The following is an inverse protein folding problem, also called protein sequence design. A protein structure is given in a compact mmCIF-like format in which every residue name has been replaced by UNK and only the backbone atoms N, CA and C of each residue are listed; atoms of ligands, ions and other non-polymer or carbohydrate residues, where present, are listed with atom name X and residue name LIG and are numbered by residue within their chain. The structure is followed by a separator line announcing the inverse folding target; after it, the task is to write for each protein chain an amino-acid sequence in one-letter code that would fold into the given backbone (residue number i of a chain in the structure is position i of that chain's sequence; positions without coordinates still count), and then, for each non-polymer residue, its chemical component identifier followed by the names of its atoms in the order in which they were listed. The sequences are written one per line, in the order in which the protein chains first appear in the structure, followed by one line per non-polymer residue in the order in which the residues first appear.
data_IF_489314430269
#
_entry.id   IF_489314430269
#
_cell.length_a   1.000
_cell.length_b   1.000
_cell.length_c   1.000
_cell.angle_alpha   90.00
_cell.angle_beta   90.00
_cell.angle_gamma   90.00
#
_symmetry.space_group_name_H-M   'P 1'
#
loop_
_entity.id
_entity.type
_entity.pdbx_description
1 polymer ?
#
# COMPACT_ATOMS: atom_id res chain seq x y z
N UNK A 1 -66.52 -41.40 12.48
CA UNK A 1 -66.70 -39.88 12.99
C UNK A 1 -66.07 -39.06 11.94
N UNK A 2 -66.43 -39.02 10.27
CA UNK A 2 -67.17 -37.73 9.59
C UNK A 2 -66.38 -36.75 9.53
N UNK A 3 -66.41 -36.05 8.59
CA UNK A 3 -66.48 -35.72 7.24
C UNK A 3 -65.93 -34.34 6.48
N UNK A 4 -65.41 -34.30 5.35
CA UNK A 4 -65.76 -33.66 4.49
C UNK A 4 -64.90 -32.50 4.11
N UNK A 5 -64.41 -31.43 3.58
CA UNK A 5 -64.25 -30.87 2.48
C UNK A 5 -64.53 -29.17 2.01
N UNK A 6 -63.99 -28.93 1.94
CA UNK A 6 -63.59 -27.72 0.80
C UNK A 6 -64.50 -26.56 0.89
N UNK A 7 -64.43 -25.45 0.54
CA UNK A 7 -64.66 -24.40 0.02
C UNK A 7 -63.88 -23.26 -0.42
N UNK A 8 -63.69 -22.78 -1.24
CA UNK A 8 -63.43 -21.92 -2.56
C UNK A 8 -62.87 -20.18 -1.57
N UNK A 9 -61.83 -20.19 -2.37
CA UNK A 9 -61.56 -18.32 -2.78
C UNK A 9 -62.73 -17.55 -2.65
N UNK A 10 -62.85 -16.09 -2.49
CA UNK A 10 -61.86 -14.99 -3.42
C UNK A 10 -60.95 -14.23 -2.86
N UNK A 11 -60.07 -13.27 -3.20
CA UNK A 11 -58.86 -12.29 -3.01
C UNK A 11 -60.17 -11.33 -3.24
N UNK A 12 -59.88 -10.11 -2.81
CA UNK A 12 -59.42 -8.82 -3.43
C UNK A 12 -58.48 -7.68 -2.93
N UNK A 13 -57.54 -7.28 -3.88
CA UNK A 13 -57.26 -6.10 -4.21
C UNK A 13 -56.13 -5.20 -2.97
N UNK A 14 -55.39 -4.31 -3.17
CA UNK A 14 -54.74 -3.31 -2.96
C UNK A 14 -53.39 -3.27 -3.00
N UNK A 15 -52.78 -2.83 -4.74
CA UNK A 15 -52.13 -2.31 -4.61
C UNK A 15 -52.34 -0.82 -4.54
N UNK A 16 -50.90 -0.55 -4.10
CA UNK A 16 -50.91 1.49 -4.23
C UNK A 16 -49.21 1.98 -4.65
N UNK A 17 -49.39 1.70 -5.68
CA UNK A 17 -48.17 2.25 -6.36
C UNK A 17 -47.67 3.71 -5.95
N UNK A 18 -47.18 4.01 -5.18
CA UNK A 18 -46.81 5.35 -4.41
C UNK A 18 -45.68 5.63 -5.97
N UNK A 19 -46.55 6.73 -6.98
CA UNK A 19 -45.11 7.47 -8.16
C UNK A 19 -44.81 8.74 -6.90
N UNK A 20 -43.72 8.92 -6.88
CA UNK A 20 -43.41 10.00 -6.76
C UNK A 20 -42.42 11.07 -8.10
N UNK A 21 -43.37 11.69 -8.68
CA UNK A 21 -43.08 12.68 -9.52
C UNK A 21 -42.19 13.62 -8.74
N UNK A 22 -40.86 14.09 -9.13
CA UNK A 22 -40.23 14.62 -8.27
C UNK A 22 -40.09 15.59 -9.92
N UNK A 23 -40.03 16.94 -10.15
CA UNK A 23 -40.23 17.73 -11.12
C UNK A 23 -38.89 18.09 -11.32
N UNK A 24 -38.49 18.55 -12.84
CA UNK A 24 -38.18 18.95 -13.31
C UNK A 24 -37.94 20.57 -13.27
N UNK A 25 -36.92 21.44 -12.35
CA UNK A 25 -36.71 22.88 -12.67
C UNK A 25 -35.61 22.84 -13.30
N UNK A 26 -35.71 23.20 -14.21
CA UNK A 26 -34.61 24.29 -15.38
C UNK A 26 -34.34 25.29 -14.68
N UNK A 27 -33.46 25.60 -14.52
CA UNK A 27 -32.95 27.16 -14.38
C UNK A 27 -32.33 27.77 -15.31
N UNK A 28 -32.43 28.22 -16.32
CA UNK A 28 -31.67 28.66 -17.30
C UNK A 28 -31.03 30.25 -16.89
N UNK A 29 -29.84 30.39 -16.46
CA UNK A 29 -29.70 31.96 -16.14
C UNK A 29 -28.23 31.84 -17.35
N UNK A 30 -28.18 32.82 -18.41
CA UNK A 30 -27.78 32.76 -19.55
C UNK A 30 -26.63 34.31 -18.66
N UNK A 31 -25.28 33.94 -18.60
CA UNK A 31 -24.03 34.67 -18.35
C UNK A 31 -23.92 35.15 -19.42
N UNK A 32 -23.75 36.54 -19.89
CA UNK A 32 -23.28 37.26 -21.70
C UNK A 32 -22.18 37.79 -20.59
N UNK A 33 -20.67 37.61 -21.01
CA UNK A 33 -19.84 38.43 -20.75
C UNK A 33 -18.97 38.13 -21.41
N UNK A 34 -18.80 37.92 -22.77
CA UNK A 34 -17.45 38.42 -23.76
C UNK A 34 -16.58 39.52 -23.51
N UNK A 35 -15.78 40.04 -22.65
CA UNK A 35 -14.53 40.75 -22.97
C UNK A 35 -13.78 40.34 -23.40
N UNK A 36 -13.31 40.49 -24.80
CA UNK A 36 -12.26 40.51 -25.92
C UNK A 36 -11.57 41.82 -25.29
N UNK A 37 -10.34 41.75 -24.46
CA UNK A 37 -9.45 42.53 -24.54
C UNK A 37 -8.38 42.41 -26.16
N UNK A 38 -8.98 43.28 -27.04
CA UNK A 38 -7.68 43.57 -27.78
C UNK A 38 -6.54 44.42 -27.44
N UNK A 39 -5.83 43.69 -27.32
CA UNK A 39 -4.30 44.08 -27.86
C UNK A 39 -3.27 44.28 -29.24
N UNK A 40 -2.94 44.85 -29.54
CA UNK A 40 -2.38 45.54 -31.14
C UNK A 40 -0.60 44.61 -30.73
N UNK A 41 -0.68 44.17 -31.91
CA UNK A 41 1.11 43.36 -32.32
C UNK A 41 1.82 44.45 -31.88
N UNK A 42 2.37 44.76 -30.77
CA UNK A 42 4.03 46.17 -31.16
C UNK A 42 5.02 44.92 -31.92
N UNK A 43 5.45 45.44 -32.94
CA UNK A 43 6.60 44.75 -33.46
C UNK A 43 7.93 45.46 -32.54
N UNK A 44 8.75 44.53 -32.05
CA UNK A 44 10.20 45.37 -31.54
C UNK A 44 11.25 43.94 -31.79
N UNK A 45 11.87 44.69 -32.94
CA UNK A 45 13.52 44.35 -32.95
C UNK A 45 14.00 42.94 -32.49
N UNK A 46 14.86 42.29 -33.20
CA UNK A 46 16.07 41.10 -33.08
C UNK A 46 17.31 42.32 -32.40
N UNK A 47 17.60 41.65 -30.98
CA UNK A 47 19.10 41.83 -31.01
C UNK A 47 19.74 40.21 -30.66
N UNK A 48 20.19 39.42 -31.04
CA UNK A 48 21.46 38.63 -30.75
C UNK A 48 22.40 38.88 -29.88
N UNK A 49 22.49 38.15 -28.72
CA UNK A 49 23.87 38.15 -27.85
C UNK A 49 23.75 36.73 -27.61
N UNK A 50 24.08 36.24 -28.19
CA UNK A 50 24.68 34.85 -27.49
C UNK A 50 25.92 34.67 -26.79
N UNK A 51 25.31 34.75 -25.11
CA UNK A 51 26.78 34.29 -24.14
C UNK A 51 26.67 33.33 -23.56
N UNK A 52 27.26 32.39 -24.48
CA UNK A 52 27.50 30.49 -24.01
C UNK A 52 28.60 30.79 -22.56
N UNK A 53 27.99 30.47 -21.70
CA UNK A 53 28.25 29.90 -20.70
C UNK A 53 29.45 28.75 -20.70
N UNK A 54 30.93 28.93 -21.37
CA UNK A 54 31.87 28.06 -21.31
C UNK A 54 31.75 27.22 -19.38
N UNK A 55 31.66 25.20 -19.94
CA UNK A 55 31.65 24.41 -18.92
C UNK A 55 33.30 25.06 -18.25
N UNK A 56 33.04 25.36 -17.17
CA UNK A 56 34.12 25.43 -16.32
C UNK A 56 34.77 23.66 -16.28
N UNK A 57 35.65 23.28 -16.33
CA UNK A 57 35.87 22.13 -16.15
C UNK A 57 36.28 21.81 -14.45
N UNK A 58 35.34 21.61 -13.86
CA UNK A 58 35.66 20.90 -12.73
C UNK A 58 37.00 19.83 -12.61
N UNK A 59 37.61 19.98 -12.41
CA UNK A 59 38.62 18.92 -11.65
C UNK A 59 38.48 18.22 -10.66
N UNK A 60 37.86 17.38 -11.12
CA UNK A 60 37.79 16.23 -10.16
C UNK A 60 38.56 15.68 -9.59
N UNK A 61 38.60 15.87 -7.92
CA UNK A 61 39.62 15.87 -7.02
C UNK A 61 39.18 13.91 -6.92
N UNK A 62 39.97 12.90 -6.97
CA UNK A 62 39.88 11.70 -6.66
C UNK A 62 39.24 11.74 -5.28
N UNK A 63 37.66 11.06 -5.26
CA UNK A 63 37.08 10.91 -3.78
C UNK A 63 38.00 9.04 -3.99
N UNK A 64 38.98 9.41 -2.66
CA UNK A 64 39.17 7.85 -2.03
C UNK A 64 38.38 7.70 -1.90
N UNK A 65 38.46 6.73 -2.36
CA UNK A 65 36.81 5.53 -1.55
C UNK A 65 37.54 4.84 -0.64
N UNK A 66 37.72 5.05 0.21
CA UNK A 66 37.83 4.80 2.11
C UNK A 66 37.77 3.47 2.40
N UNK A 67 37.94 2.16 1.70
CA UNK A 67 37.33 0.90 2.10
C UNK A 67 36.92 0.97 3.74
N UNK A 68 35.85 1.20 4.15
CA UNK A 68 35.24 1.42 4.99
C UNK A 68 35.29 -0.05 5.58
N UNK A 69 35.59 -0.24 7.05
CA UNK A 69 35.88 -1.92 7.89
C UNK A 69 34.26 -1.45 7.69
N UNK A 70 34.03 -2.70 7.80
CA UNK A 70 32.62 -3.47 8.22
C UNK A 70 31.96 -2.85 9.42
N UNK A 71 30.07 -2.16 9.71
CA UNK A 71 30.54 -1.77 11.25
C UNK A 71 30.11 -2.53 11.80
N UNK A 72 30.85 -2.52 12.98
CA UNK A 72 30.77 -3.51 14.48
C UNK A 72 29.93 -3.07 15.08
N UNK A 73 28.40 -4.37 15.36
CA UNK A 73 27.88 -3.26 16.29
C UNK A 73 28.28 -3.06 17.85
N UNK A 74 27.29 -2.11 18.82
CA UNK A 74 27.84 -1.55 19.72
C UNK A 74 28.22 -2.75 20.44
N UNK A 75 28.78 -2.60 21.88
CA UNK A 75 29.23 -3.49 22.78
C UNK A 75 27.93 -3.39 23.70
N UNK A 76 27.36 -2.69 23.57
CA UNK A 76 25.81 -2.51 24.30
C UNK A 76 24.45 -1.98 23.29
N UNK A 77 23.30 -2.94 23.24
CA UNK A 77 22.11 -2.60 22.93
C UNK A 77 21.22 -1.82 23.51
N UNK A 78 20.59 -0.87 22.51
CA UNK A 78 20.02 -0.04 23.46
C UNK A 78 18.62 -0.55 23.34
N UNK A 79 17.53 0.47 24.82
CA UNK A 79 16.15 -0.18 24.60
C UNK A 79 16.13 -1.89 25.65
N UNK A 80 15.05 -1.85 26.24
CA UNK A 80 14.30 -3.07 27.08
C UNK A 80 14.34 -4.19 26.15
N UNK A 81 15.10 -5.10 26.73
CA UNK A 81 14.74 -6.73 25.75
C UNK A 81 12.65 -7.30 26.50
N UNK A 82 12.58 -7.55 24.98
CA UNK A 82 11.29 -8.15 25.90
C UNK A 82 10.72 -9.49 25.12
N UNK A 83 10.08 -10.06 25.55
CA UNK A 83 9.87 -11.31 25.00
C UNK A 83 8.33 -11.38 24.32
N UNK A 84 7.61 -10.00 24.20
CA UNK A 84 6.68 -9.86 22.56
C UNK A 84 6.99 -9.95 21.30
N UNK A 85 6.01 -10.23 20.77
CA UNK A 85 6.80 -10.07 19.19
C UNK A 85 7.25 -11.27 18.76
N UNK A 86 7.65 -11.58 17.44
CA UNK A 86 8.60 -12.34 16.58
C UNK A 86 9.21 -13.33 17.23
N UNK A 87 9.04 -14.64 17.29
CA UNK A 87 9.80 -15.84 17.49
C UNK A 87 10.70 -16.38 17.30
N UNK A 88 11.75 -16.88 17.35
CA UNK A 88 12.49 -17.39 16.83
C UNK A 88 12.38 -18.56 15.85
N UNK A 89 12.72 -17.71 14.52
CA UNK A 89 12.23 -19.02 13.10
C UNK A 89 11.48 -18.51 12.44
N UNK A 90 10.23 -17.65 13.35
CA UNK A 90 8.80 -17.13 12.22
C UNK A 90 9.08 -16.72 11.37
N UNK A 91 9.02 -16.69 10.34
CA UNK A 91 8.55 -16.13 8.56
C UNK A 91 8.28 -14.77 9.08
N UNK A 92 8.64 -13.53 8.47
CA UNK A 92 7.79 -12.18 8.42
C UNK A 92 8.23 -11.80 6.70
N UNK A 93 7.17 -11.41 6.55
CA UNK A 93 7.22 -10.03 5.10
C UNK A 93 7.52 -8.90 5.52
N UNK A 94 7.65 -8.11 4.44
CA UNK A 94 7.86 -6.81 4.97
C UNK A 94 6.64 -6.09 4.17
N UNK A 95 5.77 -5.31 5.32
CA UNK A 95 4.94 -4.25 5.02
C UNK A 95 4.73 -3.01 5.05
N UNK A 96 3.95 -1.86 4.83
CA UNK A 96 3.92 -0.37 4.51
C UNK A 96 5.03 0.05 3.74
N UNK A 97 5.38 -0.47 3.32
CA UNK A 97 6.53 0.10 2.37
C UNK A 97 5.89 0.26 1.17
N UNK A 98 6.45 1.77 1.10
CA UNK A 98 6.46 2.38 -0.74
C UNK A 98 7.15 1.47 -2.02
N UNK A 99 6.62 1.41 -2.77
CA UNK A 99 7.29 0.62 -4.24
C UNK A 99 8.59 1.43 -4.33
N UNK A 100 8.73 2.46 -4.23
CA UNK A 100 9.87 3.55 -4.28
C UNK A 100 10.77 3.73 -3.47
N UNK A 101 10.83 3.00 -1.67
CA UNK A 101 11.18 2.89 -0.75
C UNK A 101 11.94 1.38 -0.73
N UNK A 102 12.64 1.34 0.50
CA UNK A 102 13.20 0.38 1.06
C UNK A 102 13.16 0.39 2.74
N UNK A 103 12.99 -1.27 2.76
CA UNK A 103 13.12 -1.02 4.44
C UNK A 103 14.90 -1.37 4.82
N UNK A 104 14.75 -0.32 5.99
CA UNK A 104 16.71 -0.53 6.25
C UNK A 104 16.67 -1.78 7.29
N UNK A 105 17.73 -2.43 6.87
CA UNK A 105 18.27 -3.46 7.87
C UNK A 105 19.57 -2.38 8.97
N UNK A 106 19.23 -2.83 10.25
CA UNK A 106 20.57 -1.54 10.89
C UNK A 106 21.16 -2.60 11.70
N UNK A 107 23.02 -2.01 12.01
CA UNK A 107 23.65 -3.01 13.25
C UNK A 107 23.04 -3.02 14.27
N UNK A 108 22.11 -2.08 14.91
CA UNK A 108 21.35 -2.49 16.11
C UNK A 108 20.10 -1.63 15.75
N UNK A 109 19.55 -2.19 16.90
CA UNK A 109 17.95 -1.09 17.39
C UNK A 109 17.87 0.25 17.54
N UNK A 110 17.23 1.16 16.61
CA UNK A 110 17.52 2.63 16.38
C UNK A 110 17.27 3.42 15.16
N UNK A 111 17.16 4.52 14.56
CA UNK A 111 17.36 5.12 13.17
C UNK A 111 18.51 6.07 13.75
N UNK A 112 19.24 5.63 14.48
CA UNK A 112 20.89 6.44 14.86
C UNK A 112 22.09 5.88 13.78
N UNK A 113 21.49 4.45 14.16
CA UNK A 113 22.38 3.33 14.00
C UNK A 113 22.72 3.29 12.86
N UNK A 114 23.91 2.94 11.62
CA UNK A 114 24.07 2.38 10.27
C UNK A 114 23.12 1.02 9.73
N UNK A 115 23.37 1.95 8.35
CA UNK A 115 22.27 0.41 7.82
C UNK A 115 23.45 -0.15 6.95
N UNK A 116 23.29 -1.44 6.95
CA UNK A 116 23.86 -2.57 6.82
C UNK A 116 23.08 -3.59 5.59
N UNK A 117 22.09 -3.21 5.38
CA UNK A 117 21.49 -3.57 4.19
C UNK A 117 20.48 -2.76 3.86
N UNK A 118 19.05 -3.68 3.23
CA UNK A 118 17.77 -3.33 2.71
C UNK A 118 17.08 -4.57 2.36
N UNK A 119 15.47 -4.67 2.41
CA UNK A 119 15.21 -5.59 1.98
C UNK A 119 13.87 -4.48 1.48
N UNK A 120 13.55 -4.70 0.43
CA UNK A 120 12.37 -4.86 -1.00
C UNK A 120 11.14 -4.64 -0.15
N UNK A 121 10.09 -3.98 -0.58
CA UNK A 121 9.07 -3.46 -0.14
C UNK A 121 8.42 -4.98 0.30
N UNK A 122 8.31 -5.67 -0.41
CA UNK A 122 7.48 -6.97 -0.63
C UNK A 122 8.25 -8.57 -0.40
N UNK A 123 9.39 -7.72 0.58
CA UNK A 123 10.55 -9.27 1.15
C UNK A 123 9.79 -9.91 1.54
N UNK A 124 10.16 -11.41 1.00
CA UNK A 124 9.00 -12.26 2.43
C UNK A 124 9.89 -13.42 3.11
N UNK A 125 9.75 -13.74 3.68
CA UNK A 125 10.44 -14.94 4.36
C UNK A 125 11.40 -14.61 5.26
N UNK A 126 11.75 -13.13 5.84
CA UNK A 126 12.65 -12.69 6.31
C UNK A 126 12.22 -13.30 7.65
N UNK A 127 13.41 -14.14 8.22
CA UNK A 127 13.49 -15.13 9.74
C UNK A 127 13.80 -13.90 10.68
N UNK A 128 12.99 -14.07 11.78
CA UNK A 128 13.37 -13.79 12.79
C UNK A 128 14.04 -14.81 14.15
N UNK A 129 15.31 -13.86 14.45
CA UNK A 129 16.05 -14.57 15.75
C UNK A 129 15.26 -14.54 17.24
N UNK A 130 14.52 -14.21 17.22
CA UNK A 130 13.68 -13.79 18.61
C UNK A 130 14.16 -12.83 19.43
N UNK A 131 15.12 -12.26 19.27
CA UNK A 131 15.45 -10.88 20.05
C UNK A 131 14.99 -9.41 19.45
N UNK A 132 13.92 -9.41 20.61
CA UNK A 132 13.21 -8.25 20.24
C UNK A 132 13.30 -6.50 21.22
N UNK A 133 13.68 -5.67 20.61
CA UNK A 133 14.00 -4.29 21.52
C UNK A 133 13.05 -3.42 21.83
N UNK A 134 12.51 -3.15 22.42
CA UNK A 134 11.56 -1.82 23.14
C UNK A 134 12.38 -0.54 23.51
N UNK A 135 12.60 0.07 22.50
CA UNK A 135 12.77 1.44 22.55
C UNK A 135 11.79 2.62 23.21
N UNK A 136 11.74 3.91 23.53
CA UNK A 136 11.25 4.91 23.80
C UNK A 136 9.79 5.13 23.16
N UNK A 137 9.78 4.89 22.01
CA UNK A 137 8.81 4.73 20.61
C UNK A 137 8.75 4.01 19.40
N UNK A 138 9.54 3.16 19.66
CA UNK A 138 9.83 2.69 18.67
C UNK A 138 10.11 0.58 19.25
N UNK A 139 9.49 -0.27 18.04
CA UNK A 139 10.13 -1.95 18.55
C UNK A 139 10.51 -2.34 17.29
N UNK A 140 11.79 -3.08 17.45
CA UNK A 140 12.68 -3.29 16.89
C UNK A 140 12.95 -4.91 17.09
N UNK A 141 12.96 -5.72 15.72
CA UNK A 141 13.18 -7.14 15.76
C UNK A 141 14.32 -7.51 15.08
N UNK A 142 15.31 -8.46 15.47
CA UNK A 142 16.53 -8.76 14.91
C UNK A 142 16.30 -9.68 13.84
N UNK A 143 16.71 -9.67 12.78
CA UNK A 143 16.11 -10.80 11.76
C UNK A 143 17.72 -11.28 11.23
N UNK A 144 17.61 -11.95 10.59
CA UNK A 144 18.47 -12.70 9.49
C UNK A 144 18.54 -12.04 8.22
N UNK A 145 19.20 -11.64 7.46
CA UNK A 145 19.16 -10.88 6.37
C UNK A 145 21.17 -11.64 5.63
N UNK A 146 20.77 -11.92 4.07
CA UNK A 146 22.32 -12.18 3.71
C UNK A 146 23.62 -12.86 4.30
N UNK A 147 22.77 -14.13 5.04
CA UNK A 147 23.93 -14.62 6.20
C UNK A 147 24.42 -13.94 7.52
N UNK A 148 24.01 -12.95 7.43
CA UNK A 148 24.05 -11.87 8.89
C UNK A 148 22.53 -11.74 9.45
N UNK A 149 23.44 -10.83 11.12
CA UNK A 149 22.26 -10.35 11.63
C UNK A 149 22.14 -8.76 11.71
N UNK A 150 20.68 -8.58 11.79
CA UNK A 150 20.37 -6.89 11.61
C UNK A 150 18.99 -6.51 12.09
N UNK A 151 18.80 -5.07 12.62
CA UNK A 151 17.70 -4.81 12.91
C UNK A 151 16.73 -3.91 12.22
N UNK A 152 15.71 -4.72 12.05
CA UNK A 152 14.40 -3.83 11.55
C UNK A 152 13.36 -3.27 12.23
N UNK A 153 12.86 -2.53 11.72
CA UNK A 153 11.30 -1.51 12.96
C UNK A 153 10.15 -2.43 12.47
N UNK A 154 9.79 -3.13 13.80
CA UNK A 154 8.71 -3.86 13.54
C UNK A 154 7.25 -3.37 12.87
N UNK A 155 7.26 -1.76 12.96
CA UNK A 155 6.32 -1.37 12.09
C UNK A 155 6.06 -1.73 11.07
N UNK A 156 7.09 -2.22 9.90
CA UNK A 156 7.23 -2.95 8.32
C UNK A 156 7.64 -4.16 8.53
N UNK A 157 7.22 -4.79 9.39
CA UNK A 157 7.25 -6.17 9.28
C UNK A 157 5.82 -6.55 9.86
N UNK A 158 5.81 -7.82 8.88
CA UNK A 158 4.25 -8.71 9.88
C UNK A 158 3.85 -9.98 9.25
N UNK A 159 2.80 -10.60 9.93
CA UNK A 159 2.96 -12.12 9.27
C UNK A 159 1.87 -12.63 8.21
N UNK A 160 2.04 -12.60 7.03
CA UNK A 160 0.98 -13.07 5.66
C UNK A 160 -0.01 -14.01 6.48
N UNK A 161 -1.51 -13.84 6.88
CA UNK A 161 -2.30 -14.62 6.94
C UNK A 161 -2.93 -15.30 6.07
N UNK A 162 -4.25 -15.65 6.55
CA UNK A 162 -5.60 -16.15 5.84
C UNK A 162 -5.19 -15.32 4.32
N UNK A 163 -5.43 -16.11 3.06
CA UNK A 163 -5.95 -15.22 1.76
C UNK A 163 -7.12 -16.07 1.49
N UNK A 164 -7.31 -14.82 0.95
CA UNK A 164 -9.02 -15.02 -0.13
C UNK A 164 -9.14 -14.42 -1.20
N UNK A 165 -9.46 -14.91 -2.59
CA UNK A 165 -9.48 -14.27 -3.57
C UNK A 165 -11.30 -13.48 -3.58
N UNK A 166 -11.38 -13.01 -4.34
CA UNK A 166 -12.21 -11.99 -4.05
C UNK A 166 -12.16 -11.32 -5.76
N UNK A 167 -14.10 -11.50 -6.14
CA UNK A 167 -14.28 -10.56 -7.30
C UNK A 167 -15.04 -9.36 -6.89
N UNK A 168 -14.47 -7.95 -7.54
CA UNK A 168 -15.15 -6.73 -7.80
C UNK A 168 -15.86 -6.51 -9.19
N UNK A 169 -16.82 -5.95 -8.96
CA UNK A 169 -17.71 -5.54 -10.06
C UNK A 169 -17.28 -4.10 -9.87
N UNK A 170 -16.20 -3.03 -9.49
CA UNK A 170 -15.57 -1.74 -9.38
C UNK A 170 -15.13 -1.44 -10.45
N UNK A 171 -15.60 -0.28 -11.38
CA UNK A 171 -14.87 0.13 -12.46
C UNK A 171 -14.09 1.64 -11.85
N UNK A 172 -12.88 2.05 -12.49
CA UNK A 172 -11.94 3.01 -12.82
C UNK A 172 -11.35 3.20 -13.30
N UNK A 173 -10.73 4.38 -13.52
CA UNK A 173 -9.64 4.61 -14.55
C UNK A 173 -8.29 4.65 -14.77
N UNK A 174 -8.69 3.28 -15.13
CA UNK A 174 -7.51 2.34 -15.13
C UNK A 174 -7.06 1.60 -13.80
N UNK A 175 -5.67 0.75 -13.83
CA UNK A 175 -5.68 -0.11 -12.69
C UNK A 175 -4.86 0.59 -11.52
N UNK A 176 -4.48 1.55 -11.67
CA UNK A 176 -3.80 2.20 -10.22
C UNK A 176 -4.65 3.33 -9.72
N UNK A 177 -6.05 3.47 -10.30
CA UNK A 177 -7.68 3.91 -10.07
C UNK A 177 -8.27 3.07 -8.97
N UNK A 178 -8.21 1.99 -10.00
CA UNK A 178 -8.65 0.65 -9.56
C UNK A 178 -8.49 0.04 -8.05
N UNK A 179 -6.98 -0.13 -8.50
CA UNK A 179 -6.55 -0.53 -6.71
C UNK A 179 -6.27 0.41 -5.72
N UNK A 180 -6.10 1.70 -5.80
CA UNK A 180 -6.19 2.51 -4.69
C UNK A 180 -8.08 2.54 -4.05
N UNK A 181 -9.13 2.48 -5.10
CA UNK A 181 -10.37 2.26 -4.71
C UNK A 181 -10.85 1.34 -3.92
N UNK A 182 -10.38 0.32 -4.11
CA UNK A 182 -10.45 -1.29 -3.43
C UNK A 182 -9.69 -1.33 -2.24
N UNK A 183 -8.17 -0.40 -2.32
CA UNK A 183 -7.52 -0.03 -0.63
C UNK A 183 -8.40 0.60 -0.08
N UNK A 184 -9.51 1.46 -0.67
CA UNK A 184 -9.50 2.72 0.26
C UNK A 184 -11.10 1.85 1.09
N UNK A 185 -11.70 0.62 0.88
CA UNK A 185 -12.65 0.26 1.07
C UNK A 185 -12.71 -0.60 2.15
N UNK A 186 -10.97 -0.51 3.31
CA UNK A 186 -10.11 -1.11 4.06
C UNK A 186 -9.94 0.24 5.31
N UNK A 187 -9.94 1.23 4.51
CA UNK A 187 -9.76 2.36 5.78
C UNK A 187 -10.35 2.97 6.57
N UNK A 188 -10.21 2.43 8.12
CA UNK A 188 -10.39 2.66 8.94
C UNK A 188 -10.01 4.49 9.28
N UNK A 189 -11.21 5.52 9.96
CA UNK A 189 -10.71 6.38 10.86
C UNK A 189 -10.25 6.22 12.41
N UNK A 190 -10.47 5.93 13.06
CA UNK A 190 -10.06 5.11 14.63
C UNK A 190 -9.61 3.59 14.91
N UNK A 191 -8.61 3.33 14.71
CA UNK A 191 -7.31 4.30 14.62
C UNK A 191 -7.45 4.46 12.99
N UNK A 192 -6.41 5.67 12.48
CA UNK A 192 -6.51 5.69 11.41
C UNK A 192 -5.60 4.97 10.04
N UNK A 193 -6.21 4.28 9.20
CA UNK A 193 -5.06 3.70 8.57
C UNK A 193 -4.22 4.12 7.48
N UNK A 194 -3.58 3.68 7.17
CA UNK A 194 -1.82 4.24 6.11
C UNK A 194 -2.32 2.73 4.94
N UNK A 195 -2.50 3.63 3.63
CA UNK A 195 -2.79 3.08 2.51
C UNK A 195 -1.09 3.24 1.50
N UNK A 196 -0.77 2.25 1.45
CA UNK A 196 0.56 2.13 0.81
C UNK A 196 0.72 1.12 -0.63
N UNK A 197 1.06 1.78 -1.77
CA UNK A 197 1.24 0.93 -2.77
C UNK A 197 2.76 0.54 -2.15
N UNK A 198 2.94 -1.21 -2.59
CA UNK A 198 3.80 -1.60 -2.39
C UNK A 198 4.65 -2.07 -3.49
N UNK A 199 4.16 -2.76 -4.33
CA UNK A 199 4.37 -2.74 -5.99
C UNK A 199 3.62 -2.11 -6.67
N UNK A 200 3.97 -1.47 -7.90
CA UNK A 200 3.82 -0.93 -8.41
C UNK A 200 3.60 -1.94 -9.91
N UNK A 201 3.18 -1.51 -11.31
CA UNK A 201 3.22 -2.18 -12.05
C UNK A 201 4.89 -2.23 -13.19
N UNK A 202 5.19 -2.61 -12.41
CA UNK A 202 7.15 -2.20 -13.12
C UNK A 202 7.58 -3.60 -12.83
N UNK A 203 7.93 -4.01 -14.00
CA UNK A 203 8.69 -5.54 -14.05
C UNK A 203 7.94 -6.29 -14.29
N UNK A 204 6.55 -6.41 -14.88
CA UNK A 204 5.67 -7.82 -15.24
C UNK A 204 5.67 -7.65 -16.69
N UNK A 205 5.82 -9.06 -17.44
CA UNK A 205 5.66 -9.15 -19.20
C UNK A 205 3.94 -8.17 -19.50
N UNK A 206 4.07 -7.97 -20.71
CA UNK A 206 2.85 -7.74 -21.40
C UNK A 206 1.48 -7.36 -20.98
N UNK A 207 1.25 -8.58 -20.81
CA UNK A 207 0.03 -9.40 -20.25
C UNK A 207 -0.32 -9.40 -19.00
N UNK A 208 0.45 -9.26 -17.82
CA UNK A 208 0.13 -9.20 -16.75
C UNK A 208 0.58 -8.43 -16.13
N UNK A 209 -0.18 -7.65 -15.30
CA UNK A 209 -0.12 -6.39 -14.77
C UNK A 209 -0.63 -6.71 -12.82
N UNK A 210 0.25 -6.93 -12.17
CA UNK A 210 0.32 -7.00 -10.56
C UNK A 210 0.55 -5.88 -9.64
N UNK A 211 -0.61 -5.36 -9.05
CA UNK A 211 -0.22 -4.15 -8.11
C UNK A 211 -0.21 -4.60 -6.76
N UNK A 212 0.47 -4.34 -5.62
CA UNK A 212 0.48 -4.59 -3.99
C UNK A 212 0.18 -3.36 -3.22
N UNK A 213 -1.26 -3.43 -2.68
CA UNK A 213 -1.51 -2.16 -2.11
C UNK A 213 -1.29 -2.90 -0.26
N UNK A 214 -0.85 -1.85 0.85
CA UNK A 214 -1.04 -2.44 2.32
C UNK A 214 -2.07 -1.59 2.54
N UNK A 215 -2.85 -2.03 3.77
CA UNK A 215 -3.78 -0.84 4.15
C UNK A 215 -3.22 -1.37 5.85
N UNK A 216 -2.99 -0.66 6.76
CA UNK A 216 -2.52 -0.92 7.94
C UNK A 216 -2.95 0.12 8.77
N UNK A 217 -3.25 -0.24 10.08
CA UNK A 217 -3.67 0.40 10.85
C UNK A 217 -5.12 0.11 10.78
N UNK A 218 -6.00 -1.19 11.42
CA UNK A 218 -7.83 -1.44 11.12
C UNK A 218 -8.25 -1.31 12.55
N UNK A 219 -7.20 -1.16 13.49
CA UNK A 219 -7.75 -0.86 15.29
C UNK A 219 -7.68 -2.33 15.65
N UNK A 220 -7.59 -3.39 15.18
CA UNK A 220 -7.74 -4.89 16.33
C UNK A 220 -6.11 -5.22 16.67
N UNK A 221 -6.10 -5.39 17.83
CA UNK A 221 -5.21 -6.20 17.70
C UNK A 221 -3.91 -7.25 17.27
N UNK A 222 -5.14 -7.94 17.48
CA UNK A 222 -4.44 -9.24 16.02
C UNK A 222 -4.06 -8.79 14.59
N UNK A 223 -4.50 -7.98 14.49
CA UNK A 223 -4.49 -8.32 13.04
C UNK A 223 -4.32 -6.16 12.78
N UNK A 224 -2.95 -6.49 11.81
CA UNK A 224 -2.38 -4.96 11.68
C UNK A 224 -3.25 -4.36 10.83
N UNK A 225 -3.49 -5.29 9.51
CA UNK A 225 -3.82 -4.82 8.31
C UNK A 225 -4.23 -6.07 7.27
N UNK A 226 -4.72 -5.62 6.27
CA UNK A 226 -4.61 -6.11 4.68
C UNK A 226 -3.93 -5.76 3.23
N UNK A 227 -2.97 -6.98 3.31
CA UNK A 227 -2.42 -6.97 2.03
C UNK A 227 -3.20 -7.02 0.39
N UNK A 228 -3.48 -6.14 -0.35
CA UNK A 228 -4.16 -6.39 -1.33
C UNK A 228 -3.44 -6.43 -2.73
N UNK A 229 -3.38 -7.77 -3.30
CA UNK A 229 -2.80 -8.15 -4.87
C UNK A 229 -4.03 -7.72 -5.82
N UNK A 230 -3.86 -7.24 -6.36
CA UNK A 230 -4.39 -7.03 -7.67
C UNK A 230 -3.68 -7.45 -8.68
N UNK A 231 -4.08 -7.95 -9.50
CA UNK A 231 -4.02 -8.99 -11.12
C UNK A 231 -4.78 -8.16 -12.75
N UNK A 232 -4.09 -7.57 -13.03
CA UNK A 232 -4.77 -7.73 -14.16
C UNK A 232 -4.10 -8.38 -15.34
N UNK A 233 -4.65 -9.33 -16.30
CA UNK A 233 -4.38 -9.97 -17.34
C UNK A 233 -4.58 -9.19 -18.43
N UNK A 234 -4.24 -9.03 -19.37
CA UNK A 234 -4.83 -8.53 -20.64
C UNK A 234 -4.69 -9.48 -21.81
N UNK A 235 -5.87 -8.91 -22.36
CA UNK A 235 -6.13 -10.02 -23.64
C UNK A 235 -5.90 -9.04 -24.74
N UNK A 236 -5.77 -10.19 -26.07
CA UNK A 236 -5.13 -9.45 -27.53
C UNK A 236 -6.31 -8.30 -27.96
N UNK A 237 -6.94 -7.56 -27.27
CA UNK A 237 -8.27 -6.88 -28.00
C UNK A 237 -8.47 -5.65 -26.76
N UNK A 238 -8.21 -5.71 -25.55
CA UNK A 238 -9.20 -4.88 -24.32
C UNK A 238 -8.29 -4.91 -22.63
N UNK A 239 -9.11 -4.31 -22.10
CA UNK A 239 -9.29 -4.40 -20.28
C UNK A 239 -9.37 -5.78 -20.63
N UNK A 240 -8.72 -6.79 -20.20
CA UNK A 240 -8.47 -7.99 -19.54
C UNK A 240 -8.94 -8.36 -18.26
N UNK A 241 -8.75 -9.66 -17.36
CA UNK A 241 -9.88 -10.01 -16.40
C UNK A 241 -9.09 -9.54 -15.17
N UNK A 242 -9.65 -8.72 -14.02
CA UNK A 242 -8.80 -8.37 -12.96
C UNK A 242 -9.20 -9.13 -11.81
N UNK A 243 -8.38 -9.99 -11.21
CA UNK A 243 -8.67 -10.41 -9.87
C UNK A 243 -8.16 -9.58 -8.89
N UNK A 244 -8.87 -10.11 -7.53
CA UNK A 244 -8.17 -9.64 -6.30
C UNK A 244 -8.11 -10.44 -5.28
N UNK A 245 -6.81 -10.66 -4.62
CA UNK A 245 -6.84 -11.52 -3.33
C UNK A 245 -5.98 -10.41 -2.06
N UNK A 246 -7.21 -10.68 -0.89
CA UNK A 246 -7.49 -9.91 0.14
C UNK A 246 -6.29 -11.19 1.04
N UNK A 247 -5.21 -10.63 1.41
CA UNK A 247 -4.44 -10.72 2.49
C UNK A 247 -4.36 -10.81 4.41
N UNK A 248 -5.00 -11.28 4.90
CA UNK A 248 -4.40 -10.40 6.40
C UNK A 248 -2.77 -10.43 6.90
N UNK A 249 -2.62 -9.00 7.44
CA UNK A 249 -1.33 -8.92 7.89
C UNK A 249 -1.41 -9.02 9.46
N UNK A 250 -0.86 -10.00 9.95
CA UNK A 250 -1.11 -9.98 11.39
C UNK A 250 -0.08 -9.40 12.04
N UNK A 251 -0.01 -9.04 13.52
CA UNK A 251 0.67 -8.02 14.19
C UNK A 251 1.42 -9.17 15.17
N UNK A 252 0.57 -9.98 15.57
CA UNK A 252 1.75 -10.92 16.85
C UNK A 252 1.51 -13.04 16.65
N UNK A 253 1.59 -12.73 15.58
CA UNK A 253 1.53 -14.04 14.96
C UNK A 253 0.96 -14.92 14.38
N UNK A 254 0.96 -16.18 14.07
CA UNK A 254 0.16 -16.99 13.08
C UNK A 254 -0.78 -18.08 14.04
N UNK A 255 -1.84 -18.09 14.34
CA UNK A 255 -2.45 -19.24 14.41
C UNK A 255 -1.79 -20.59 13.40
N UNK A 256 -2.02 -22.18 13.60
CA UNK A 256 -1.69 -23.18 12.83
C UNK A 256 -3.22 -23.22 11.81
N UNK A 257 -4.04 -22.45 11.39
CA UNK A 257 -4.77 -22.51 10.34
C UNK A 257 -4.78 -21.37 10.17
N UNK A 258 -3.22 -20.19 9.94
CA UNK A 258 -3.05 -19.32 9.77
C UNK A 258 -3.86 -17.77 10.13
N UNK A 259 -4.74 -18.00 11.05
CA UNK A 259 -5.56 -16.86 11.80
C UNK A 259 -4.55 -16.01 12.25
N UNK A 260 -4.73 -14.78 12.15
CA UNK A 260 -4.02 -13.58 13.08
C UNK A 260 -4.19 -14.41 14.95
N UNK A 261 -3.40 -13.76 15.97
CA UNK A 261 -3.75 -14.32 17.36
C UNK A 261 -3.16 -12.92 17.88
#
# INVERSE_FOLDING_TARGET
MTSRSRRRRPSPRGAVAGLLTIALAATACAGSGTDVVTQDPTTITTTDTTTSPQPTVATTAPTTTSEATPPTPPDSLPGDLIEFGPAQGDQLDVVGVAFDDVLNVRVAPGTDFEIIGTLDPDASGVTATGHNRLLSNSFWVEVEFDDQLGWVNEAFVGYLGVSQELSTDQEADGMYALGELLASTYVTQDPPSSVTLVRNAADEDEFRTTLIYDVIGIGDDSVKGFRLTIVAESDLGGTGAVSFTEQTICSRGLAPDLRCV
#
